data_IF_878370427986
#
_entry.id   IF_878370427986
#
_cell.length_a   1.000
_cell.length_b   1.000
_cell.length_c   1.000
_cell.angle_alpha   90.00
_cell.angle_beta   90.00
_cell.angle_gamma   90.00
#
_symmetry.space_group_name_H-M   'P 1'
#
loop_
_entity.id
_entity.type
_entity.pdbx_description
1 polymer ?
#
# COMPACT_ATOMS: atom_id res chain seq x y z
N UNK A 1 10.03 28.17 9.41
CA UNK A 1 8.98 28.09 9.26
C UNK A 1 8.79 26.46 9.84
N UNK A 2 8.99 25.91 11.06
CA UNK A 2 9.42 24.88 11.47
C UNK A 2 7.64 24.08 11.23
N UNK A 3 7.97 23.18 10.24
CA UNK A 3 6.88 22.24 10.62
C UNK A 3 7.41 20.76 11.89
N UNK A 4 6.56 20.85 12.88
CA UNK A 4 6.63 20.20 13.77
C UNK A 4 6.09 18.86 12.80
N UNK A 5 6.59 17.72 12.53
CA UNK A 5 6.37 16.41 12.24
C UNK A 5 5.53 15.81 13.63
N UNK A 6 4.57 15.33 13.36
CA UNK A 6 3.81 14.98 14.28
C UNK A 6 4.35 13.44 14.31
N UNK A 7 4.78 12.32 15.01
CA UNK A 7 5.36 11.38 14.84
C UNK A 7 3.77 10.99 14.83
N UNK A 8 3.11 10.94 13.37
CA UNK A 8 2.09 9.79 13.21
C UNK A 8 2.69 7.99 13.04
N UNK A 9 1.67 7.00 13.65
CA UNK A 9 2.26 5.61 13.44
C UNK A 9 1.38 5.71 12.05
N UNK A 10 2.36 5.62 11.12
CA UNK A 10 2.13 4.95 9.35
C UNK A 10 1.59 4.00 9.48
N UNK A 11 1.08 3.00 10.25
CA UNK A 11 0.88 1.88 10.35
C UNK A 11 -0.10 1.46 11.24
N UNK A 12 -1.66 0.75 11.28
CA UNK A 12 -2.33 0.45 12.04
C UNK A 12 -2.31 -1.32 12.58
N UNK A 13 -2.25 -2.06 13.00
CA UNK A 13 -2.48 -3.49 13.29
C UNK A 13 -4.13 -3.65 13.37
N UNK A 14 -4.87 -2.41 14.03
CA UNK A 14 -5.78 -2.37 13.81
C UNK A 14 -6.78 -1.56 12.66
N UNK A 15 -7.87 -2.00 12.38
CA UNK A 15 -8.49 -0.68 11.14
C UNK A 15 -8.72 0.78 11.80
N UNK A 16 -8.85 1.39 10.94
CA UNK A 16 -8.33 3.18 11.15
C UNK A 16 -9.71 3.87 10.37
N UNK A 17 -9.83 4.43 10.87
CA UNK A 17 -11.26 5.38 9.95
C UNK A 17 -10.66 5.81 8.66
N UNK A 18 -11.08 5.28 7.98
CA UNK A 18 -10.20 5.15 6.70
C UNK A 18 -10.61 4.39 5.64
N UNK A 19 -10.56 4.61 4.05
CA UNK A 19 -10.90 4.22 3.12
C UNK A 19 -10.67 2.42 3.08
N UNK A 20 -11.42 1.95 2.89
CA UNK A 20 -11.20 0.18 3.03
C UNK A 20 -11.09 -0.34 1.73
N UNK A 21 -10.27 -0.73 1.10
CA UNK A 21 -9.74 -1.05 -0.50
C UNK A 21 -9.20 -2.77 -0.39
N UNK A 22 -10.06 -3.29 -1.08
CA UNK A 22 -9.70 -4.78 -1.40
C UNK A 22 -8.88 -4.91 -2.33
N UNK A 23 -8.40 -5.88 -2.36
CA UNK A 23 -6.82 -6.27 -3.28
C UNK A 23 -6.90 -7.78 -3.86
N UNK A 24 -7.03 -8.00 -4.97
CA UNK A 24 -7.07 -9.26 -5.10
C UNK A 24 -6.34 -9.36 -7.04
N UNK A 25 -5.63 -10.72 -7.02
CA UNK A 25 -5.03 -11.13 -8.48
C UNK A 25 -5.43 -12.20 -8.95
N UNK A 26 -5.58 -12.63 -10.28
CA UNK A 26 -6.03 -13.62 -10.71
C UNK A 26 -4.41 -14.25 -11.18
N UNK A 27 -3.30 -15.00 -11.76
CA UNK A 27 -2.23 -15.06 -12.20
C UNK A 27 -2.93 -16.00 -13.82
N UNK A 28 -4.52 -16.73 -13.54
CA UNK A 28 -5.12 -16.97 -15.13
C UNK A 28 -5.14 -16.08 -15.58
N UNK A 29 -6.18 -15.14 -15.10
CA UNK A 29 -6.60 -14.26 -15.42
C UNK A 29 -5.26 -12.91 -16.10
N UNK A 30 -4.68 -13.05 -15.52
CA UNK A 30 -3.39 -12.05 -15.74
C UNK A 30 -3.61 -10.44 -15.33
N UNK A 31 -4.93 -10.64 -14.41
CA UNK A 31 -5.21 -8.91 -13.98
C UNK A 31 -5.07 -8.80 -12.08
N UNK A 32 -5.02 -7.81 -12.13
CA UNK A 32 -4.77 -7.61 -10.55
C UNK A 32 -6.87 -6.45 -10.23
N UNK A 33 -7.42 -6.53 -9.56
CA UNK A 33 -8.40 -6.00 -8.93
C UNK A 33 -8.24 -5.71 -7.94
N UNK A 34 -8.72 -4.31 -8.25
CA UNK A 34 -8.78 -3.07 -6.74
C UNK A 34 -9.81 -2.84 -6.31
N UNK A 35 -10.84 -2.94 -5.72
CA UNK A 35 -12.40 -2.58 -5.26
C UNK A 35 -12.70 -2.03 -3.82
N UNK A 36 -13.47 -0.83 -3.89
CA UNK A 36 -13.61 -0.26 -2.80
C UNK A 36 -14.66 0.82 -2.62
N UNK A 37 -15.94 0.76 -1.78
CA UNK A 37 -17.21 1.49 -1.33
C UNK A 37 -17.19 3.14 -1.10
N UNK A 38 -17.20 4.05 -2.27
CA UNK A 38 -17.10 5.31 -2.08
C UNK A 38 -18.93 5.81 -2.30
N UNK A 39 -19.27 6.48 -0.81
CA UNK A 39 -20.33 7.07 -1.21
C UNK A 39 -21.60 6.36 -0.99
N UNK A 40 -21.23 4.76 -0.74
CA UNK A 40 -22.24 3.63 -0.32
C UNK A 40 -22.40 2.99 -2.34
N UNK A 41 -21.42 3.31 -2.98
CA UNK A 41 -21.38 2.59 -4.39
C UNK A 41 -20.10 2.11 -4.69
N UNK A 42 -19.97 0.80 -4.82
CA UNK A 42 -19.48 0.15 -5.20
C UNK A 42 -18.23 0.83 -6.68
N UNK A 43 -17.01 0.91 -6.43
CA UNK A 43 -16.01 1.05 -7.46
C UNK A 43 -14.92 -0.03 -7.89
N UNK A 44 -14.18 0.00 -9.25
CA UNK A 44 -13.44 -1.15 -9.27
C UNK A 44 -11.65 -0.08 -9.95
N UNK A 45 -10.95 -0.35 -10.15
CA UNK A 45 -9.80 -0.86 -10.97
C UNK A 45 -9.29 -2.04 -11.13
N UNK A 46 -8.79 -2.28 -12.50
CA UNK A 46 -8.08 -3.45 -13.19
C UNK A 46 -6.97 -3.22 -13.76
N UNK A 47 -5.69 -3.79 -13.33
CA UNK A 47 -4.57 -3.99 -13.79
C UNK A 47 -4.34 -4.87 -14.25
N UNK A 48 -3.81 -4.57 -15.78
CA UNK A 48 -3.71 -5.76 -17.05
C UNK A 48 -1.89 -6.07 -16.67
N UNK A 49 -1.75 -7.53 -16.24
CA UNK A 49 -0.32 -7.97 -16.67
C UNK A 49 -0.11 -8.43 -17.37
N UNK A 50 1.30 -8.39 -17.80
CA UNK A 50 1.60 -9.11 -18.96
C UNK A 50 2.07 -10.58 -18.98
N UNK A 51 2.76 -11.14 -20.29
CA UNK A 51 3.04 -12.94 -19.23
C UNK A 51 4.27 -12.99 -18.70
N UNK A 52 5.33 -12.09 -18.25
CA UNK A 52 6.14 -12.59 -17.28
C UNK A 52 5.55 -12.34 -16.12
N UNK A 53 4.66 -11.47 -15.72
CA UNK A 53 4.41 -10.98 -14.24
C UNK A 53 3.94 -12.20 -13.97
N UNK A 54 4.58 -12.77 -11.87
CA UNK A 54 3.90 -13.88 -11.58
C UNK A 54 2.49 -13.25 -10.81
N UNK A 55 2.00 -14.32 -9.90
CA UNK A 55 1.17 -13.90 -9.13
C UNK A 55 1.23 -12.85 -8.35
N UNK A 56 2.48 -13.00 -7.62
CA UNK A 56 3.02 -11.65 -6.39
C UNK A 56 3.15 -10.74 -7.27
N UNK A 57 3.70 -10.08 -7.97
CA UNK A 57 3.97 -9.27 -8.56
C UNK A 57 2.72 -8.49 -9.06
N UNK A 58 1.56 -9.29 -9.55
CA UNK A 58 0.06 -8.85 -9.77
C UNK A 58 -0.50 -8.53 -8.29
N UNK A 59 -0.47 -8.95 -7.32
CA UNK A 59 -0.79 -8.71 -6.11
C UNK A 59 -0.35 -7.43 -6.09
N UNK A 60 1.37 -7.35 -5.87
CA UNK A 60 1.98 -5.96 -5.28
C UNK A 60 1.47 -4.63 -6.04
N UNK A 61 1.63 -5.24 -7.47
CA UNK A 61 0.96 -3.62 -8.48
C UNK A 61 -0.32 -3.40 -8.00
N UNK A 62 -1.40 -4.21 -7.47
CA UNK A 62 -2.61 -3.59 -6.90
C UNK A 62 -2.28 -2.79 -5.70
N UNK A 63 -1.82 -3.10 -4.57
CA UNK A 63 -1.32 -2.37 -3.53
C UNK A 63 -0.61 -1.55 -3.91
N UNK A 64 0.62 -1.26 -4.58
CA UNK A 64 0.89 -0.06 -4.84
C UNK A 64 0.28 0.96 -5.71
N UNK A 65 -0.20 0.53 -6.57
CA UNK A 65 -1.75 1.49 -7.39
C UNK A 65 -2.26 1.95 -5.99
N UNK A 66 -2.96 1.62 -5.07
CA UNK A 66 -3.58 2.09 -4.06
C UNK A 66 -2.75 2.88 -3.40
N UNK A 67 -1.56 2.65 -3.26
CA UNK A 67 -0.50 3.32 -2.52
C UNK A 67 -0.33 4.38 -3.08
N UNK A 68 -0.68 4.67 -4.28
CA UNK A 68 -0.15 6.01 -5.51
C UNK A 68 -1.15 6.53 -5.45
N UNK A 69 -2.57 6.55 -5.15
CA UNK A 69 -3.61 7.07 -5.33
C UNK A 69 -4.26 7.63 -4.52
N UNK A 70 -4.75 7.01 -3.15
CA UNK A 70 -4.31 7.43 -1.93
C UNK A 70 -3.54 7.88 -0.66
N UNK A 71 -2.37 8.50 -1.29
CA UNK A 71 -1.24 8.59 -0.94
C UNK A 71 -0.95 9.62 0.80
N UNK A 72 -2.34 10.64 0.78
CA UNK A 72 -2.80 11.81 1.71
C UNK A 72 -4.05 11.55 2.63
N UNK A 73 -4.77 10.24 2.68
CA UNK A 73 -5.42 9.92 3.14
C UNK A 73 -5.14 9.05 4.11
N UNK A 74 -5.54 8.28 5.20
CA UNK A 74 -5.79 7.00 5.53
C UNK A 74 -6.64 6.00 5.15
N UNK A 75 -6.25 4.82 5.10
CA UNK A 75 -6.81 3.20 4.22
C UNK A 75 -6.72 2.16 4.68
N UNK A 76 -7.59 1.44 4.33
CA UNK A 76 -7.22 -0.26 5.53
C UNK A 76 -7.00 -0.37 3.78
N UNK A 77 -5.97 -1.27 3.61
CA UNK A 77 -5.61 -2.31 2.26
C UNK A 77 -6.09 -3.71 2.93
N UNK A 78 -6.73 -4.28 2.45
CA UNK A 78 -7.41 -6.04 2.79
C UNK A 78 -6.55 -6.27 1.35
N UNK A 79 -5.96 -7.45 1.72
CA UNK A 79 -5.51 -8.91 0.79
C UNK A 79 -5.18 -10.07 1.37
N UNK A 80 -5.64 -10.97 0.53
CA UNK A 80 -5.29 -12.38 0.89
C UNK A 80 -3.90 -12.50 1.07
N UNK A 81 -3.14 -11.88 0.56
CA UNK A 81 -2.17 -12.20 -0.20
C UNK A 81 -1.10 -12.11 1.19
N UNK A 82 -0.92 -13.39 2.11
CA UNK A 82 0.30 -13.24 3.23
C UNK A 82 1.95 -12.65 2.52
N UNK A 83 2.11 -12.59 1.23
CA UNK A 83 3.02 -12.37 0.80
C UNK A 83 3.54 -10.82 0.68
N UNK A 84 2.22 -10.33 0.28
CA UNK A 84 2.20 -8.50 -0.26
C UNK A 84 1.67 -7.99 1.52
N UNK A 85 1.04 -8.55 2.12
CA UNK A 85 1.29 -7.82 3.42
C UNK A 85 2.56 -7.77 3.91
N UNK A 86 3.62 -8.77 3.87
CA UNK A 86 4.64 -9.23 4.51
C UNK A 86 5.41 -8.48 4.06
N UNK A 87 5.47 -8.16 2.71
CA UNK A 87 6.56 -6.93 1.99
C UNK A 87 5.83 -5.45 2.24
N UNK A 88 4.32 -5.18 2.35
CA UNK A 88 4.57 -4.26 2.80
C UNK A 88 4.82 -3.59 4.06
N UNK A 89 4.36 -4.55 5.12
CA UNK A 89 4.98 -4.25 6.75
C UNK A 89 6.55 -3.85 6.87
N UNK A 90 7.16 -5.34 5.90
CA UNK A 90 8.83 -4.88 6.09
C UNK A 90 9.16 -3.08 5.49
N UNK A 91 8.44 -3.11 4.37
CA UNK A 91 9.26 -1.72 3.45
C UNK A 91 8.53 -0.40 4.22
N UNK A 92 6.95 -0.15 4.76
CA UNK A 92 7.03 0.32 6.05
C UNK A 92 7.89 0.34 6.93
N UNK A 93 7.93 -0.71 8.01
CA UNK A 93 9.30 -0.56 8.65
C UNK A 93 10.73 -0.07 8.56
N UNK A 94 11.09 0.18 7.53
CA UNK A 94 12.06 0.17 6.94
C UNK A 94 12.29 1.56 6.62
N UNK A 95 11.43 2.10 5.94
CA UNK A 95 11.24 3.52 5.74
C UNK A 95 11.28 4.03 7.12
N UNK A 96 10.37 3.87 8.15
CA UNK A 96 10.28 4.61 9.40
C UNK A 96 11.94 4.28 10.30
N UNK A 97 12.55 3.13 9.71
CA UNK A 97 14.17 3.17 10.22
C UNK A 97 15.08 3.94 9.28
N UNK A 98 14.79 4.54 8.47
CA UNK A 98 15.55 5.26 7.68
C UNK A 98 15.13 6.61 7.74
N UNK A 99 13.92 6.94 8.61
CA UNK A 99 13.37 8.54 8.94
C UNK A 99 13.75 8.50 10.34
N UNK A 100 13.76 7.78 10.97
CA UNK A 100 14.29 7.83 12.50
C UNK A 100 15.58 7.74 12.52
N UNK A 101 16.40 7.53 11.54
CA UNK A 101 17.83 7.55 11.79
C UNK A 101 18.15 8.43 11.07
N UNK A 102 18.02 9.80 11.08
CA UNK A 102 18.32 11.35 10.93
C UNK A 102 19.74 11.34 10.53
N UNK A 103 20.61 11.20 11.30
CA UNK A 103 22.23 11.34 11.45
C UNK A 103 22.63 10.34 10.34
N UNK A 104 22.01 9.35 9.45
CA UNK A 104 22.81 8.73 8.52
C UNK A 104 22.25 9.18 7.16
N UNK A 105 21.05 9.79 7.16
CA UNK A 105 20.60 10.78 6.25
C UNK A 105 21.17 12.00 5.58
N UNK A 106 21.68 12.99 7.02
CA UNK A 106 22.13 14.32 6.74
C UNK A 106 23.53 13.84 6.17
N UNK A 107 24.33 12.73 6.67
CA UNK A 107 25.59 12.51 5.95
C UNK A 107 25.76 11.64 4.41
N UNK A 108 24.46 11.54 3.54
CA UNK A 108 24.41 11.52 2.50
C UNK A 108 23.78 12.50 1.89
N UNK A 109 23.10 13.22 1.84
CA UNK A 109 22.73 15.20 1.41
C UNK A 109 24.13 15.92 1.58
#
# INVERSE_FOLDING_TARGET
RDQTFEQGTYNSEAPVDGLTIFTDAGKKSRKAAITWQQFGIWKEHIISGCRADSLQTLELSAVIWVFTNWNDVPINIVSDSLYVVGVVKRMESSMLREVSNKQLFELLS
#
